data_IF_812977107717
#
_entry.id   IF_812977107717
#
_cell.length_a   1.000
_cell.length_b   1.000
_cell.length_c   1.000
_cell.angle_alpha   90.00
_cell.angle_beta   90.00
_cell.angle_gamma   90.00
#
_symmetry.space_group_name_H-M   'P 1'
#
loop_
_entity.id
_entity.type
_entity.pdbx_description
1 polymer ?
#
# COMPACT_ATOMS: atom_id res chain seq x y z
N UNK A 1 -48.30 -16.22 34.80
CA UNK A 1 -47.98 -16.10 33.05
C UNK A 1 -46.87 -15.44 33.16
N UNK A 2 -45.61 -15.61 32.98
CA UNK A 2 -44.22 -14.69 33.22
C UNK A 2 -43.35 -14.68 31.77
N UNK A 3 -43.57 -13.19 31.46
CA UNK A 3 -42.78 -12.78 29.99
C UNK A 3 -41.67 -12.66 30.38
N UNK A 4 -40.86 -13.79 29.24
CA UNK A 4 -39.14 -14.09 28.96
C UNK A 4 -39.01 -13.16 27.99
N UNK A 5 -38.44 -11.83 28.39
CA UNK A 5 -37.71 -10.87 27.18
C UNK A 5 -36.44 -11.45 26.61
N UNK A 6 -36.46 -12.03 25.23
CA UNK A 6 -35.69 -12.15 24.60
C UNK A 6 -34.90 -11.19 24.26
N UNK A 7 -33.32 -11.09 24.97
CA UNK A 7 -32.27 -9.82 24.44
C UNK A 7 -31.89 -10.28 23.25
N UNK A 8 -32.15 -9.30 21.98
CA UNK A 8 -31.17 -9.43 20.86
C UNK A 8 -30.09 -8.79 21.09
N UNK A 9 -28.95 -10.22 20.98
CA UNK A 9 -27.19 -9.85 20.64
C UNK A 9 -27.23 -9.39 19.26
N UNK A 10 -26.40 -8.67 18.72
CA UNK A 10 -26.40 -7.81 17.30
C UNK A 10 -25.01 -9.01 17.07
N UNK A 11 -25.16 -9.86 16.49
CA UNK A 11 -23.85 -10.33 15.17
C UNK A 11 -23.05 -9.47 14.64
N UNK A 12 -21.71 -8.95 15.49
CA UNK A 12 -21.25 -8.09 14.62
C UNK A 12 -20.84 -8.80 13.36
N UNK A 13 -20.82 -8.67 12.38
CA UNK A 13 -20.38 -8.78 10.93
C UNK A 13 -18.96 -8.25 10.58
N UNK A 14 -18.17 -9.47 11.18
CA UNK A 14 -16.69 -8.71 11.02
C UNK A 14 -16.50 -7.96 9.10
N UNK A 15 -16.86 -7.60 8.80
CA UNK A 15 -16.14 -6.90 7.75
C UNK A 15 -14.75 -7.32 7.37
N UNK A 16 -14.39 -8.73 6.20
CA UNK A 16 -13.09 -8.59 5.98
C UNK A 16 -12.50 -7.30 5.36
N UNK A 17 -11.58 -6.45 6.20
CA UNK A 17 -10.71 -5.65 5.26
C UNK A 17 -10.94 -6.05 3.60
N UNK A 18 -10.73 -5.51 2.57
CA UNK A 18 -10.34 -5.82 1.04
C UNK A 18 -8.92 -5.79 1.15
N UNK A 19 -8.42 -7.18 0.92
CA UNK A 19 -6.76 -7.58 0.64
C UNK A 19 -5.89 -6.13 0.42
N UNK A 20 -5.22 -5.25 0.54
CA UNK A 20 -4.29 -4.25 0.44
C UNK A 20 -3.39 -4.49 -0.53
N UNK A 21 -2.93 -4.13 -1.73
CA UNK A 21 -2.11 -4.46 -2.65
C UNK A 21 -0.95 -3.81 -1.95
N UNK A 22 0.32 -4.50 -1.73
CA UNK A 22 1.49 -3.70 -1.07
C UNK A 22 2.33 -2.79 -1.76
N UNK A 23 2.37 -2.06 -1.35
CA UNK A 23 2.98 -0.56 -2.14
C UNK A 23 4.44 -0.76 -1.70
N UNK A 24 5.46 -0.41 -2.23
CA UNK A 24 6.95 -0.57 -2.11
C UNK A 24 7.38 0.92 -3.47
N UNK A 25 8.40 1.59 -2.35
CA UNK A 25 8.90 3.31 -2.86
C UNK A 25 10.27 2.56 -3.69
N UNK A 26 10.85 2.89 -4.23
CA UNK A 26 12.16 2.36 -4.66
C UNK A 26 12.46 3.77 -5.78
N UNK A 27 13.74 3.69 -6.07
CA UNK A 27 14.87 4.82 -6.12
C UNK A 27 15.88 4.02 -7.35
N UNK A 28 16.27 4.89 -8.23
CA UNK A 28 17.93 4.53 -8.56
C UNK A 28 18.40 5.79 -9.01
N UNK A 29 19.27 5.63 -8.86
CA UNK A 29 20.34 7.20 -9.33
C UNK A 29 21.87 6.03 -9.94
N UNK A 30 22.89 6.96 -11.34
CA UNK A 30 23.63 6.86 -11.58
C UNK A 30 24.99 6.56 -10.73
N UNK A 31 25.65 5.00 -11.14
CA UNK A 31 26.57 4.53 -10.18
C UNK A 31 28.04 4.62 -11.09
N UNK A 32 27.92 3.87 -12.48
CA UNK A 32 28.65 3.78 -13.76
C UNK A 32 28.14 3.70 -14.84
N UNK A 33 28.39 4.50 -15.72
CA UNK A 33 27.99 4.51 -16.66
C UNK A 33 28.99 3.58 -18.17
N UNK A 34 28.31 3.02 -18.59
CA UNK A 34 28.86 2.33 -20.04
C UNK A 34 28.61 2.93 -21.24
N UNK A 35 27.72 3.61 -21.17
CA UNK A 35 27.38 4.70 -22.82
C UNK A 35 25.96 5.40 -22.25
N UNK A 36 25.95 6.86 -23.09
CA UNK A 36 24.94 7.55 -23.17
C UNK A 36 24.75 8.29 -22.26
N UNK A 37 23.57 9.18 -21.54
CA UNK A 37 23.63 10.11 -20.59
C UNK A 37 23.07 9.37 -19.17
N UNK A 38 23.41 9.95 -18.48
CA UNK A 38 22.91 9.28 -16.90
C UNK A 38 21.61 9.47 -16.89
N UNK A 39 21.13 8.37 -15.73
CA UNK A 39 19.62 8.12 -15.72
C UNK A 39 19.14 7.86 -14.30
N UNK A 40 18.82 8.61 -13.85
CA UNK A 40 17.38 8.58 -12.73
C UNK A 40 16.23 8.12 -12.44
N UNK A 41 15.77 7.56 -11.49
CA UNK A 41 14.25 7.33 -11.34
C UNK A 41 13.94 7.16 -10.05
N UNK A 42 12.77 7.13 -10.08
CA UNK A 42 12.05 7.02 -8.06
C UNK A 42 10.83 7.02 -8.85
N UNK A 43 10.21 5.98 -7.68
CA UNK A 43 8.67 5.71 -7.85
C UNK A 43 8.15 4.83 -6.70
N UNK A 44 7.04 4.50 -6.93
CA UNK A 44 6.35 2.85 -6.47
C UNK A 44 6.19 2.20 -7.14
N UNK A 45 6.10 1.02 -6.76
CA UNK A 45 5.71 -0.65 -7.59
C UNK A 45 4.22 -0.57 -6.38
N UNK A 46 3.26 -1.09 -7.10
CA UNK A 46 2.36 -1.66 -6.39
C UNK A 46 2.03 -3.08 -6.79
N UNK A 47 2.21 -3.98 -6.00
CA UNK A 47 2.28 -5.87 -6.21
C UNK A 47 0.99 -6.36 -6.00
N UNK A 48 0.48 -7.60 -6.33
CA UNK A 48 -0.40 -8.61 -6.15
C UNK A 48 -0.06 -9.01 -4.73
N UNK A 49 -1.36 -10.03 -3.97
CA UNK A 49 -0.93 -10.34 -2.90
C UNK A 49 -0.41 -11.80 -2.43
N UNK A 50 -0.78 -12.17 -4.00
CA UNK A 50 -0.46 -13.84 -4.55
C UNK A 50 1.44 -14.08 -4.78
N UNK A 51 1.91 -14.63 -3.15
CA UNK A 51 3.23 -14.63 -3.77
C UNK A 51 3.20 -15.80 -4.53
N UNK A 52 4.16 -15.71 -5.21
CA UNK A 52 5.09 -16.96 -6.17
C UNK A 52 6.27 -17.06 -6.20
N UNK A 53 7.24 -17.67 -6.63
CA UNK A 53 8.76 -18.25 -6.47
C UNK A 53 9.26 -18.02 -7.91
N UNK A 54 10.05 -16.92 -7.87
CA UNK A 54 11.10 -16.49 -9.44
C UNK A 54 12.49 -16.95 -8.96
N UNK A 55 13.32 -17.59 -9.53
CA UNK A 55 14.52 -17.47 -9.32
C UNK A 55 15.22 -18.33 -7.83
N UNK A 56 13.82 -18.78 -7.59
CA UNK A 56 14.29 -19.62 -6.67
C UNK A 56 13.83 -18.61 -4.55
N UNK A 57 13.57 -17.30 -5.43
CA UNK A 57 13.19 -16.27 -4.01
C UNK A 57 11.57 -16.40 -4.09
N UNK A 58 11.01 -15.68 -2.96
CA UNK A 58 9.58 -15.25 -2.93
C UNK A 58 9.50 -14.12 -3.63
N UNK A 59 8.39 -13.93 -4.30
CA UNK A 59 8.30 -12.84 -5.33
C UNK A 59 6.62 -12.52 -5.50
N UNK A 60 6.68 -11.15 -5.83
CA UNK A 60 4.92 -10.83 -5.70
C UNK A 60 4.54 -9.87 -7.61
N UNK A 61 3.95 -10.47 -8.03
CA UNK A 61 3.49 -9.63 -9.02
C UNK A 61 3.83 -7.97 -9.45
N UNK A 62 4.14 -7.60 -10.14
CA UNK A 62 4.16 -6.05 -10.14
C UNK A 62 3.35 -5.38 -10.98
N UNK A 63 1.62 -5.09 -10.30
CA UNK A 63 0.41 -4.62 -10.78
C UNK A 63 0.67 -3.19 -11.57
N UNK A 64 1.06 -2.43 -10.95
CA UNK A 64 1.64 -1.04 -11.36
C UNK A 64 2.62 -0.62 -11.16
N UNK A 65 3.32 0.54 -11.61
CA UNK A 65 4.19 1.67 -11.22
C UNK A 65 3.79 2.67 -11.56
N UNK A 66 4.01 4.01 -10.72
CA UNK A 66 4.18 5.39 -10.81
C UNK A 66 5.41 5.76 -10.42
N UNK A 67 5.60 7.06 -11.14
CA UNK A 67 7.22 7.60 -10.31
C UNK A 67 7.47 8.76 -11.94
N UNK A 68 8.65 8.66 -12.07
CA UNK A 68 9.69 9.84 -12.63
C UNK A 68 11.06 8.80 -13.34
N UNK A 69 11.34 9.23 -14.37
CA UNK A 69 13.03 8.73 -14.95
C UNK A 69 13.71 10.20 -15.65
N UNK A 70 14.44 10.74 -15.06
CA UNK A 70 14.84 12.12 -15.72
C UNK A 70 13.78 12.96 -15.27
N UNK A 71 12.97 13.28 -14.85
CA UNK A 71 11.69 14.04 -14.57
C UNK A 71 10.40 13.50 -15.65
N UNK A 72 10.55 12.85 -16.95
CA UNK A 72 9.25 12.17 -17.01
C UNK A 72 8.43 11.32 -16.35
N UNK A 73 7.43 11.48 -16.76
CA UNK A 73 6.39 10.30 -15.96
C UNK A 73 6.47 9.14 -16.39
N UNK A 74 6.42 8.05 -15.62
CA UNK A 74 6.52 6.80 -15.73
C UNK A 74 4.91 6.63 -16.13
N UNK A 75 4.83 5.69 -17.59
CA UNK A 75 3.98 5.13 -17.81
C UNK A 75 3.91 3.86 -17.94
N UNK A 76 2.91 2.85 -16.85
CA UNK A 76 2.52 1.85 -16.57
C UNK A 76 3.20 0.48 -17.68
N UNK A 77 3.42 -0.71 -17.36
CA UNK A 77 4.01 -1.57 -17.92
C UNK A 77 3.31 -1.95 -19.11
N UNK A 78 4.02 -1.63 -20.37
CA UNK A 78 3.25 -2.44 -21.55
C UNK A 78 3.97 -3.45 -21.84
N UNK A 79 4.13 -4.67 -21.20
CA UNK A 79 4.88 -6.17 -21.92
C UNK A 79 5.25 -7.29 -20.90
N UNK A 80 5.36 -8.45 -21.02
CA UNK A 80 6.16 -9.65 -20.22
C UNK A 80 7.72 -9.51 -20.38
N UNK A 81 8.04 -8.50 -19.27
CA UNK A 81 9.28 -8.68 -18.92
C UNK A 81 9.23 -8.75 -17.32
N UNK A 82 9.56 -10.21 -16.75
CA UNK A 82 9.69 -10.20 -15.29
C UNK A 82 8.75 -10.16 -14.47
N UNK A 83 8.27 -8.66 -14.43
CA UNK A 83 7.42 -7.52 -13.62
C UNK A 83 6.70 -8.27 -12.21
N UNK A 84 7.79 -9.08 -11.74
CA UNK A 84 8.29 -9.41 -10.49
C UNK A 84 8.85 -8.76 -9.06
N UNK A 85 8.72 -8.17 -8.38
CA UNK A 85 9.21 -7.90 -6.92
C UNK A 85 9.56 -8.81 -6.12
N UNK A 86 10.76 -9.41 -6.01
CA UNK A 86 11.55 -10.36 -5.16
C UNK A 86 11.69 -9.98 -3.78
N UNK A 87 11.65 -10.84 -3.21
CA UNK A 87 11.99 -10.60 -1.68
C UNK A 87 13.55 -11.02 -1.10
N UNK A 88 14.46 -11.11 -2.42
CA UNK A 88 15.70 -11.67 -1.75
C UNK A 88 17.04 -10.41 -1.68
N UNK A 89 17.77 -10.85 -1.70
CA UNK A 89 19.01 -9.54 -1.66
C UNK A 89 18.62 -8.58 -2.90
N UNK A 90 18.17 -8.83 -3.86
CA UNK A 90 17.65 -8.05 -4.73
C UNK A 90 16.32 -7.99 -4.86
N UNK A 91 15.42 -6.64 -5.26
CA UNK A 91 14.59 -6.15 -5.33
C UNK A 91 13.57 -6.67 -6.63
N UNK A 92 14.51 -7.06 -7.56
CA UNK A 92 14.26 -7.29 -8.95
C UNK A 92 15.09 -8.44 -9.47
N UNK A 93 15.08 -9.11 -10.26
CA UNK A 93 15.84 -10.56 -11.35
C UNK A 93 16.68 -9.87 -12.25
N UNK A 94 17.22 -10.55 -13.05
CA UNK A 94 17.70 -10.61 -14.54
C UNK A 94 16.22 -10.32 -15.51
N UNK A 95 15.26 -10.88 -15.18
CA UNK A 95 14.20 -10.51 -16.00
C UNK A 95 13.82 -9.22 -15.89
N UNK A 96 13.78 -8.62 -14.74
CA UNK A 96 13.45 -6.80 -14.19
C UNK A 96 11.99 -6.54 -14.63
N UNK A 97 11.72 -5.74 -15.44
CA UNK A 97 11.11 -4.76 -15.58
C UNK A 97 10.78 -4.11 -16.83
N UNK A 98 10.31 -4.07 -17.55
CA UNK A 98 9.96 -2.75 -18.43
C UNK A 98 9.09 -2.07 -18.26
N UNK A 99 9.09 -1.00 -18.47
CA UNK A 99 7.65 0.51 -18.92
C UNK A 99 8.40 1.62 -19.80
N UNK A 100 7.67 2.24 -19.83
CA UNK A 100 7.54 3.72 -20.86
C UNK A 100 7.68 5.27 -19.83
N UNK A 101 8.21 5.91 -19.86
CA UNK A 101 8.14 7.59 -19.81
C UNK A 101 7.37 8.35 -20.43
N UNK A 102 6.62 9.14 -20.68
CA UNK A 102 5.70 10.00 -21.25
C UNK A 102 6.38 10.82 -22.54
N UNK A 103 7.85 10.44 -22.36
CA UNK A 103 8.32 11.12 -23.20
C UNK A 103 8.42 10.19 -24.52
N UNK A 104 7.73 8.80 -24.41
CA UNK A 104 8.21 7.68 -25.06
C UNK A 104 9.60 7.09 -24.96
N UNK A 105 10.01 6.95 -24.41
CA UNK A 105 11.51 6.21 -23.83
C UNK A 105 11.35 5.02 -23.47
N UNK A 106 11.86 3.51 -23.45
CA UNK A 106 11.71 2.52 -23.13
C UNK A 106 12.51 2.14 -22.14
N UNK A 107 12.50 1.61 -20.96
CA UNK A 107 13.11 1.71 -19.50
C UNK A 107 13.31 0.19 -19.40
N UNK A 108 14.98 -0.11 -19.32
CA UNK A 108 14.33 -1.86 -18.33
C UNK A 108 15.52 -1.61 -17.34
N UNK A 109 15.31 -1.94 -16.50
CA UNK A 109 15.36 -1.94 -14.75
C UNK A 109 15.14 -3.54 -14.41
N UNK A 110 16.57 -3.92 -14.01
CA UNK A 110 16.66 -5.65 -13.66
C UNK A 110 18.08 -5.18 -12.81
N UNK A 111 18.17 -6.33 -12.03
CA UNK A 111 19.33 -6.48 -11.01
C UNK A 111 19.93 -7.66 -12.11
N UNK A 112 21.51 -7.46 -12.38
CA UNK A 112 22.50 -8.55 -12.95
C UNK A 112 23.48 -9.20 -12.02
N UNK A 113 22.55 -10.72 -11.87
CA UNK A 113 23.09 -11.70 -10.79
C UNK A 113 24.55 -11.79 -10.68
N UNK A 114 24.63 -12.06 -12.18
CA UNK A 114 26.62 -12.46 -12.08
C UNK A 114 27.66 -10.94 -11.97
N UNK A 115 27.39 -9.96 -11.62
CA UNK A 115 27.83 -8.98 -11.10
C UNK A 115 27.42 -8.19 -9.71
N UNK A 116 26.03 -8.97 -9.32
CA UNK A 116 25.70 -8.03 -8.09
C UNK A 116 24.97 -7.19 -7.76
N UNK A 117 24.44 -6.09 -9.08
CA UNK A 117 24.50 -5.10 -9.46
C UNK A 117 23.24 -4.61 -9.85
N UNK A 118 22.41 -4.09 -9.60
CA UNK A 118 21.51 -3.43 -11.08
C UNK A 118 21.72 -2.30 -12.02
N UNK A 119 21.03 -2.67 -12.97
CA UNK A 119 21.30 -2.04 -14.47
C UNK A 119 20.11 -1.47 -14.79
N UNK A 120 19.72 0.05 -15.26
CA UNK A 120 19.34 0.78 -16.24
C UNK A 120 19.54 0.42 -17.76
N UNK A 121 18.95 0.16 -18.40
CA UNK A 121 18.95 0.85 -19.89
C UNK A 121 17.44 1.52 -20.51
N UNK A 122 18.08 2.54 -21.33
CA UNK A 122 16.76 3.43 -22.11
C UNK A 122 17.13 3.02 -23.52
N UNK A 123 16.03 3.11 -24.25
CA UNK A 123 15.84 3.04 -26.08
C UNK A 123 15.05 4.00 -25.95
N UNK A 124 15.61 5.15 -26.99
CA UNK A 124 15.33 6.78 -27.22
C UNK A 124 15.77 7.07 -27.72
N UNK A 125 15.62 8.45 -28.75
CA UNK A 125 16.85 9.61 -29.31
C UNK A 125 18.16 9.34 -28.69
N UNK A 126 18.43 9.36 -27.44
CA UNK A 126 19.80 9.39 -26.74
C UNK A 126 19.54 8.05 -25.64
N UNK A 127 19.40 6.82 -26.03
CA UNK A 127 19.74 5.41 -25.60
C UNK A 127 20.85 5.14 -24.60
N UNK A 128 20.34 5.16 -23.40
CA UNK A 128 21.70 4.64 -22.49
C UNK A 128 21.79 3.36 -22.23
N UNK A 129 22.98 3.22 -21.14
CA UNK A 129 23.32 2.26 -20.17
C UNK A 129 24.07 2.12 -19.20
N UNK A 130 23.65 1.89 -18.33
CA UNK A 130 24.48 2.19 -16.79
C UNK A 130 24.32 1.25 -15.36
N UNK A 131 25.10 1.05 -14.90
CA UNK A 131 24.80 0.55 -13.84
C UNK A 131 24.45 1.64 -12.65
N UNK A 132 23.80 1.27 -11.59
CA UNK A 132 22.76 1.99 -10.87
C UNK A 132 23.32 1.56 -9.64
N UNK A 133 22.76 2.47 -8.39
CA UNK A 133 22.48 2.35 -7.01
C UNK A 133 21.04 2.03 -6.82
N UNK A 134 20.48 1.15 -6.39
CA UNK A 134 18.70 0.73 -6.54
C UNK A 134 18.51 0.57 -4.85
N UNK A 135 17.64 1.43 -4.92
CA UNK A 135 17.30 1.02 -3.05
C UNK A 135 15.50 0.38 -3.55
N UNK A 136 14.76 -0.13 -2.42
CA UNK A 136 13.34 -0.26 -2.20
C UNK A 136 13.14 -0.59 -0.95
N UNK A 137 11.85 0.12 -0.39
CA UNK A 137 11.21 -0.19 1.10
C UNK A 137 10.14 -0.20 0.88
N UNK A 138 9.36 -0.81 1.71
CA UNK A 138 7.73 -0.69 1.98
C UNK A 138 7.58 0.72 1.82
N UNK A 139 6.23 1.06 1.62
CA UNK A 139 4.98 2.36 1.24
C UNK A 139 4.54 2.16 2.47
N UNK A 140 4.98 3.05 3.30
CA UNK A 140 4.00 3.17 4.89
C UNK A 140 2.89 3.87 4.48
N UNK A 141 2.09 3.07 4.35
CA UNK A 141 0.53 3.21 4.60
C UNK A 141 0.50 4.64 5.69
N UNK A 142 0.00 5.15 5.58
CA UNK A 142 -0.56 6.53 6.52
C UNK A 142 -1.60 5.79 7.52
N UNK A 143 -1.28 5.38 8.58
CA UNK A 143 -2.01 4.09 9.80
C UNK A 143 -2.91 5.89 9.74
N UNK A 144 -4.59 6.12 10.14
CA UNK A 144 -5.32 6.47 10.71
C UNK A 144 -4.67 7.59 11.59
N UNK A 145 -4.36 9.21 11.81
CA UNK A 145 -3.33 9.90 12.77
C UNK A 145 -4.33 9.38 13.92
N UNK A 146 -3.76 8.68 15.15
CA UNK A 146 -4.52 8.98 16.44
C UNK A 146 -5.37 9.52 16.72
N UNK A 147 -5.01 10.80 16.46
CA UNK A 147 -5.87 11.81 16.66
C UNK A 147 -7.64 11.71 16.18
N UNK A 148 -7.38 10.80 15.18
CA UNK A 148 -8.73 10.76 14.08
C UNK A 148 -9.65 9.29 15.13
N UNK A 149 -9.08 8.64 15.74
CA UNK A 149 -9.18 7.38 16.17
C UNK A 149 -10.01 7.98 17.51
N UNK A 150 -8.98 9.11 18.21
CA UNK A 150 -9.42 9.48 19.70
C UNK A 150 -10.40 10.48 19.56
N UNK A 151 -10.89 11.13 18.54
CA UNK A 151 -12.16 12.07 18.19
C UNK A 151 -13.24 11.05 17.67
N UNK A 152 -13.35 10.01 17.22
CA UNK A 152 -14.04 8.96 17.02
C UNK A 152 -14.46 8.49 18.36
N UNK A 153 -13.95 8.24 19.16
CA UNK A 153 -14.15 7.53 20.81
C UNK A 153 -14.38 9.05 21.45
N UNK A 154 -13.99 9.92 21.12
CA UNK A 154 -15.11 10.87 22.26
C UNK A 154 -15.91 11.53 21.60
N UNK A 155 -16.56 10.82 20.14
CA UNK A 155 -17.65 11.30 19.22
C UNK A 155 -18.60 10.23 20.31
N UNK A 156 -18.65 8.86 20.22
CA UNK A 156 -19.38 7.77 20.35
C UNK A 156 -19.24 7.78 22.35
N UNK A 157 -18.04 8.37 23.23
CA UNK A 157 -18.33 8.59 24.11
C UNK A 157 -19.57 9.78 24.43
N UNK A 158 -19.36 10.71 24.14
CA UNK A 158 -20.38 11.84 24.11
C UNK A 158 -21.63 11.57 24.17
N UNK A 159 -21.95 10.49 23.05
CA UNK A 159 -23.44 10.35 22.07
C UNK A 159 -23.38 8.85 23.48
N UNK A 160 -23.12 8.36 24.22
CA UNK A 160 -23.07 7.18 25.43
C UNK A 160 -23.30 7.97 26.37
N UNK A 161 -22.59 8.74 26.92
CA UNK A 161 -23.15 9.60 27.77
C UNK A 161 -24.32 10.24 28.36
N UNK A 162 -24.37 10.75 26.69
CA UNK A 162 -25.77 11.87 26.58
C UNK A 162 -27.39 10.69 26.70
N UNK A 163 -26.94 9.67 26.17
CA UNK A 163 -28.12 8.88 26.33
C UNK A 163 -28.01 8.16 28.29
N UNK A 164 -27.03 8.12 28.22
CA UNK A 164 -27.05 7.43 30.10
C UNK A 164 -27.68 8.79 30.78
N UNK A 165 -27.56 10.03 30.59
CA UNK A 165 -27.99 10.78 31.19
C UNK A 165 -29.54 11.01 30.97
N UNK A 166 -30.42 10.71 29.98
CA UNK A 166 -31.88 10.90 30.15
C UNK A 166 -32.42 9.99 31.37
N UNK A 167 -32.06 8.49 31.33
CA UNK A 167 -32.69 7.94 32.36
C UNK A 167 -32.64 7.97 33.16
N UNK A 168 -33.27 8.96 34.08
CA UNK A 168 -33.90 9.74 35.53
C UNK A 168 -35.05 9.01 35.65
N UNK A 169 -35.59 7.81 36.70
CA UNK A 169 -36.71 7.26 36.70
C UNK A 169 -37.92 8.13 36.98
N UNK A 170 -38.53 8.44 36.21
CA UNK A 170 -39.93 9.15 36.85
C UNK A 170 -40.19 8.43 37.54
N UNK A 171 -39.79 8.50 39.07
CA UNK A 171 -40.36 8.45 40.21
C UNK A 171 -42.05 9.68 40.56
N UNK A 172 -42.52 9.50 39.93
CA UNK A 172 -43.90 10.29 39.99
C UNK A 172 -44.86 9.36 41.01
N UNK A 173 -44.52 10.00 42.10
CA UNK A 173 -45.82 10.09 43.24
C UNK A 173 -46.79 8.92 43.13
N UNK A 174 -46.55 7.56 44.47
CA UNK A 174 -47.03 7.03 45.15
C UNK A 174 -47.53 8.44 45.95
N UNK A 175 -49.00 8.66 45.52
CA UNK A 175 -49.65 9.29 46.42
C UNK A 175 -50.93 8.41 47.22
N UNK A 176 -50.62 7.69 48.51
CA UNK A 176 -51.40 6.87 48.89
C UNK A 176 -52.33 8.09 49.65
N UNK A 177 -53.24 7.95 49.16
CA UNK A 177 -54.84 8.78 49.23
C UNK A 177 -55.01 7.20 50.99
N UNK A 178 -55.29 7.84 51.88
CA UNK A 178 -55.44 7.10 52.94
C UNK A 178 -56.82 6.65 53.38
N UNK A 179 -57.27 5.99 53.55
CA UNK A 179 -58.77 5.72 53.97
C UNK A 179 -58.78 7.00 55.09
N UNK A 180 -60.21 7.75 54.67
CA UNK A 180 -61.43 8.08 56.01
C UNK A 180 -62.40 8.54 55.43
#
# INVERSE_FOLDING_TARGET
MKLALIAAVPLALAVAAPASAAQFVFDFSPSQALFGPPVSGSGTFTTSDGATTIGGRTAFQITSITGTVNGSQIVAPTGNYGNYFTTGPAFLDGSGLRFFTQSGIDVRFFFQDTVSRYRVNTFGAFGSSEFVNASSSPATAAVPEPATWALMLIGFGAVGFALRRQKRPATARLRAQAFA
#
